data_IF_290910393415
#
_entry.id   IF_290910393415
#
_cell.length_a   1.000
_cell.length_b   1.000
_cell.length_c   1.000
_cell.angle_alpha   90.00
_cell.angle_beta   90.00
_cell.angle_gamma   90.00
#
_symmetry.space_group_name_H-M   'P 1'
#
loop_
_entity.id
_entity.type
_entity.pdbx_description
1 polymer ?
#
# COMPACT_ATOMS: atom_id res chain seq x y z
N UNK A 1 33.79 -42.34 77.77
CA UNK A 1 34.36 -40.73 77.64
C UNK A 1 34.60 -40.69 76.15
N UNK A 2 33.18 -40.31 75.22
CA UNK A 2 33.65 -39.74 73.92
C UNK A 2 33.03 -38.71 73.58
N UNK A 3 33.82 -37.81 73.21
CA UNK A 3 33.66 -36.20 72.92
C UNK A 3 32.71 -36.38 71.45
N UNK A 4 31.65 -36.28 71.16
CA UNK A 4 31.04 -35.46 69.82
C UNK A 4 31.67 -33.93 69.49
N UNK A 5 32.09 -34.27 68.38
CA UNK A 5 32.34 -32.74 67.26
C UNK A 5 31.23 -32.48 66.69
N UNK A 6 30.58 -31.30 66.79
CA UNK A 6 29.53 -30.97 65.79
C UNK A 6 30.35 -29.87 65.05
N UNK A 7 29.63 -30.25 63.69
CA UNK A 7 30.33 -29.78 62.51
C UNK A 7 28.82 -28.72 61.97
N UNK A 8 29.50 -27.24 62.22
CA UNK A 8 28.43 -26.53 61.86
C UNK A 8 29.15 -26.24 60.18
N UNK A 9 27.88 -26.86 59.79
CA UNK A 9 27.69 -26.10 57.91
C UNK A 9 27.29 -24.83 57.84
N UNK A 10 27.93 -23.63 57.01
CA UNK A 10 27.67 -22.76 56.36
C UNK A 10 27.29 -23.03 55.85
N UNK A 11 25.74 -22.91 55.07
CA UNK A 11 25.23 -22.70 53.76
C UNK A 11 25.28 -20.98 53.14
N UNK A 12 26.15 -20.58 52.38
CA UNK A 12 26.17 -19.07 51.80
C UNK A 12 25.22 -19.47 50.78
N UNK A 13 23.88 -19.32 50.87
CA UNK A 13 22.76 -18.59 49.68
C UNK A 13 23.24 -17.42 49.02
N UNK A 14 23.93 -18.07 47.65
CA UNK A 14 24.04 -17.08 46.57
C UNK A 14 23.44 -16.69 46.06
N UNK A 15 21.85 -15.79 45.94
CA UNK A 15 21.06 -14.58 45.52
C UNK A 15 21.54 -14.37 44.23
N UNK A 16 21.52 -15.17 43.42
CA UNK A 16 21.74 -14.32 41.81
C UNK A 16 20.37 -13.69 41.49
N UNK A 17 20.66 -12.40 41.14
CA UNK A 17 19.55 -11.57 40.99
C UNK A 17 19.50 -11.88 39.49
N UNK A 18 18.89 -12.28 38.96
CA UNK A 18 18.83 -12.40 37.43
C UNK A 18 17.94 -10.97 37.63
N UNK A 19 18.84 -9.88 36.96
CA UNK A 19 17.74 -8.49 36.54
C UNK A 19 17.02 -8.89 35.12
N UNK A 20 15.74 -9.28 34.71
CA UNK A 20 15.23 -9.27 34.14
C UNK A 20 15.34 -7.90 33.04
N UNK A 21 16.46 -8.07 31.43
CA UNK A 21 15.97 -7.26 30.66
C UNK A 21 14.70 -7.01 30.31
N UNK A 22 13.72 -6.13 31.25
CA UNK A 22 12.56 -5.74 30.73
C UNK A 22 12.67 -5.22 28.98
N UNK A 23 12.17 -5.83 27.99
CA UNK A 23 12.04 -5.69 26.80
C UNK A 23 11.29 -4.85 26.85
N UNK A 24 11.78 -3.38 26.53
CA UNK A 24 10.40 -2.41 26.28
C UNK A 24 9.83 -2.72 25.28
N UNK A 25 8.48 -2.77 25.70
CA UNK A 25 7.16 -2.80 24.43
C UNK A 25 7.39 -1.52 23.84
N UNK A 26 7.55 -2.50 22.48
CA UNK A 26 7.74 -1.82 21.43
C UNK A 26 6.78 -0.33 21.46
N UNK A 27 7.15 0.37 20.96
CA UNK A 27 5.86 2.18 21.21
C UNK A 27 5.32 1.07 19.68
N UNK A 28 3.89 1.19 19.77
CA UNK A 28 2.99 1.06 18.19
C UNK A 28 3.49 2.17 17.43
N UNK A 29 2.49 2.26 16.01
CA UNK A 29 3.03 3.41 15.06
C UNK A 29 2.48 4.83 15.87
N UNK A 30 3.09 5.82 15.34
CA UNK A 30 3.29 7.06 15.85
C UNK A 30 3.25 8.27 15.31
N UNK A 31 2.55 9.41 15.15
CA UNK A 31 3.32 10.78 14.51
C UNK A 31 4.51 10.97 14.63
N UNK A 32 5.90 10.55 14.50
CA UNK A 32 7.31 10.90 14.30
C UNK A 32 7.35 12.68 14.48
N UNK A 33 6.80 12.96 13.69
CA UNK A 33 7.09 14.35 12.84
C UNK A 33 5.89 14.70 12.26
N UNK A 34 6.11 16.25 12.14
CA UNK A 34 5.29 17.34 11.16
C UNK A 34 5.50 18.07 10.60
N UNK A 35 5.43 18.73 9.24
CA UNK A 35 5.31 19.52 8.71
C UNK A 35 5.07 20.30 7.44
N UNK A 36 4.07 21.32 7.65
CA UNK A 36 3.33 22.07 7.02
C UNK A 36 3.74 21.79 5.15
N UNK A 37 2.89 21.58 4.10
CA UNK A 37 3.25 22.27 3.25
C UNK A 37 2.41 23.13 2.47
N UNK A 38 1.81 23.87 2.78
CA UNK A 38 0.67 25.01 2.48
C UNK A 38 -0.57 24.78 2.46
N UNK A 39 -1.32 25.55 2.68
CA UNK A 39 -3.08 25.43 2.71
C UNK A 39 -3.04 23.99 3.93
N UNK A 40 -3.95 23.21 3.30
CA UNK A 40 -4.41 21.96 4.18
C UNK A 40 -3.49 21.17 4.11
N UNK A 41 -1.98 21.16 3.59
CA UNK A 41 -1.22 19.83 3.13
C UNK A 41 -0.06 20.23 4.23
N UNK A 42 -0.11 19.01 4.91
CA UNK A 42 1.51 19.03 5.94
C UNK A 42 1.93 17.06 4.95
N UNK A 43 3.16 16.95 5.43
CA UNK A 43 4.06 15.94 5.93
C UNK A 43 3.85 15.39 7.31
N UNK A 44 3.07 14.58 6.76
CA UNK A 44 3.42 13.55 8.42
C UNK A 44 4.26 12.14 8.46
N UNK A 45 4.87 12.38 9.48
CA UNK A 45 6.46 11.15 9.17
C UNK A 45 6.02 10.17 10.29
N UNK A 46 5.33 9.16 10.35
CA UNK A 46 4.94 8.34 10.70
C UNK A 46 5.71 7.06 11.07
N UNK A 47 6.88 6.69 12.39
CA UNK A 47 7.20 5.48 12.49
C UNK A 47 6.33 4.43 12.64
N UNK A 48 7.10 3.42 11.08
CA UNK A 48 6.34 1.93 11.37
C UNK A 48 7.13 0.97 12.35
N UNK A 49 6.76 0.36 12.90
CA UNK A 49 7.20 -0.86 14.18
C UNK A 49 7.89 -1.73 13.16
N UNK A 50 6.70 -2.63 12.17
CA UNK A 50 6.81 -3.29 11.67
C UNK A 50 8.32 -3.17 10.42
N UNK A 51 8.34 -1.82 10.29
CA UNK A 51 9.78 -1.40 8.89
C UNK A 51 10.64 -0.97 9.96
N UNK A 52 10.65 -0.36 11.57
CA UNK A 52 11.48 -0.04 12.42
C UNK A 52 12.16 1.05 11.56
N UNK A 53 11.43 1.96 11.50
CA UNK A 53 12.03 3.61 10.46
C UNK A 53 10.61 4.60 10.36
N UNK A 54 10.65 5.41 10.08
CA UNK A 54 10.00 6.66 9.42
C UNK A 54 9.36 6.72 8.01
N UNK A 55 8.37 6.64 8.15
CA UNK A 55 7.91 6.72 6.53
C UNK A 55 7.02 7.97 6.25
N UNK A 56 7.43 9.08 5.20
CA UNK A 56 7.00 10.25 5.35
C UNK A 56 5.39 9.53 4.73
N UNK A 57 4.64 10.29 4.50
CA UNK A 57 3.30 10.78 3.85
C UNK A 57 2.90 12.25 3.72
N UNK A 58 3.11 12.45 2.28
CA UNK A 58 2.36 13.90 2.26
C UNK A 58 0.17 13.47 2.41
N UNK A 59 -0.06 14.59 3.21
CA UNK A 59 -1.79 14.27 3.37
C UNK A 59 -1.97 15.83 3.21
N UNK A 60 -3.22 15.92 2.30
CA UNK A 60 -4.55 16.92 1.93
C UNK A 60 -5.04 16.48 3.54
N UNK A 61 -5.72 17.22 4.46
CA UNK A 61 -6.22 17.19 5.90
C UNK A 61 -7.66 17.65 4.79
N UNK A 62 -8.50 17.11 5.22
CA UNK A 62 -10.20 17.67 5.03
C UNK A 62 -10.64 18.80 6.14
N UNK A 63 -11.28 19.60 5.54
CA UNK A 63 -11.74 20.79 6.32
C UNK A 63 -12.42 20.40 7.24
N UNK A 64 -12.67 19.40 8.09
CA UNK A 64 -13.07 19.39 9.10
C UNK A 64 -13.26 18.02 10.20
N UNK A 65 -13.06 17.52 11.25
CA UNK A 65 -13.10 16.15 11.74
C UNK A 65 -14.00 15.35 11.14
N UNK A 66 -14.02 13.99 11.39
CA UNK A 66 -15.28 13.11 10.92
C UNK A 66 -15.13 12.90 9.53
N UNK A 67 -14.00 13.04 8.59
CA UNK A 67 -14.17 13.12 7.20
C UNK A 67 -13.23 11.80 6.90
N UNK A 68 -13.58 10.64 5.89
CA UNK A 68 -13.29 9.75 5.53
C UNK A 68 -11.33 9.69 4.62
N UNK A 69 -10.96 8.69 4.50
CA UNK A 69 -9.43 9.06 3.99
C UNK A 69 -9.19 8.08 2.70
N UNK A 70 -8.56 8.90 2.02
CA UNK A 70 -8.32 7.95 0.75
C UNK A 70 -6.81 7.76 1.16
N UNK A 71 -6.45 7.19 0.21
CA UNK A 71 -5.03 6.28 -0.05
C UNK A 71 -4.57 6.04 -1.51
N UNK A 72 -3.60 7.38 -1.54
CA UNK A 72 -3.38 7.14 -2.68
C UNK A 72 -1.86 6.84 -3.12
N UNK A 73 -2.04 5.09 -3.60
CA UNK A 73 -0.61 4.50 -3.85
C UNK A 73 0.23 5.08 -5.22
N UNK A 74 1.35 5.53 -4.74
CA UNK A 74 2.33 5.46 -6.49
C UNK A 74 2.84 4.52 -6.87
N UNK A 75 3.27 4.70 -7.93
CA UNK A 75 3.79 3.59 -9.46
C UNK A 75 4.83 3.05 -8.77
N UNK A 76 5.71 2.92 -9.64
CA UNK A 76 6.86 1.94 -9.38
C UNK A 76 7.92 2.59 -8.43
N UNK A 77 8.02 3.69 -8.29
CA UNK A 77 9.35 4.51 -8.00
C UNK A 77 8.95 5.18 -6.65
N UNK A 78 7.53 4.66 -5.83
CA UNK A 78 7.33 5.30 -4.84
C UNK A 78 7.15 6.39 -4.65
N UNK A 79 7.68 7.44 -5.09
CA UNK A 79 7.04 8.95 -4.85
C UNK A 79 8.22 9.65 -4.36
N UNK A 80 9.62 9.08 -4.18
CA UNK A 80 10.71 9.46 -3.22
C UNK A 80 11.21 10.01 -4.33
N UNK A 81 11.40 9.75 -5.55
CA UNK A 81 11.91 10.65 -7.03
C UNK A 81 11.22 11.75 -7.36
N UNK A 82 10.28 12.07 -6.71
CA UNK A 82 9.31 13.28 -7.58
C UNK A 82 8.51 12.85 -8.79
N UNK A 83 8.23 11.29 -8.60
CA UNK A 83 7.50 11.36 -9.40
C UNK A 83 6.27 10.61 -9.17
N UNK A 84 4.87 11.51 -8.99
CA UNK A 84 4.07 10.98 -7.86
C UNK A 84 3.00 11.52 -8.31
N UNK A 85 1.50 11.21 -7.85
CA UNK A 85 0.22 11.80 -7.70
C UNK A 85 0.79 13.23 -7.05
N UNK A 86 1.51 13.83 -6.33
CA UNK A 86 2.01 14.88 -5.66
C UNK A 86 2.46 16.04 -6.95
N UNK A 87 3.68 15.60 -7.42
CA UNK A 87 4.44 16.61 -7.96
C UNK A 87 3.69 16.26 -9.33
N UNK A 88 3.48 15.38 -10.18
CA UNK A 88 2.96 15.09 -11.63
C UNK A 88 1.47 15.42 -11.91
N UNK A 89 0.44 15.64 -11.20
CA UNK A 89 -0.74 15.47 -11.05
C UNK A 89 -1.78 17.26 -10.46
N UNK A 90 -2.76 17.36 -10.52
CA UNK A 90 -3.43 18.71 -9.91
C UNK A 90 -4.22 17.93 -8.67
N UNK A 91 -3.87 16.79 -7.93
CA UNK A 91 -4.27 16.38 -6.62
C UNK A 91 -4.61 17.14 -5.70
N UNK A 92 -3.66 18.19 -5.71
CA UNK A 92 -3.70 19.06 -4.54
C UNK A 92 -5.48 20.24 -4.58
N UNK A 93 -5.18 20.75 -5.86
CA UNK A 93 -6.67 21.34 -6.10
C UNK A 93 -7.79 20.29 -6.22
N UNK A 94 -7.57 19.58 -7.07
CA UNK A 94 -9.03 18.52 -7.17
C UNK A 94 -9.11 18.32 -6.15
N UNK A 95 -8.60 18.25 -4.61
CA UNK A 95 -9.27 17.59 -3.14
C UNK A 95 -9.46 18.79 -2.39
N UNK A 96 -8.73 20.15 -2.90
CA UNK A 96 -9.21 21.25 -2.45
C UNK A 96 -10.41 21.85 -1.22
N UNK A 97 -11.47 21.10 -2.50
CA UNK A 97 -12.90 21.24 -2.10
C UNK A 97 -13.64 20.16 -1.44
N UNK A 98 -12.74 19.00 -1.26
CA UNK A 98 -13.71 17.73 -1.05
C UNK A 98 -13.80 16.87 0.81
N UNK A 99 -14.43 16.99 0.72
CA UNK A 99 -14.66 16.34 2.66
C UNK A 99 -14.00 15.27 2.79
N UNK A 100 -12.68 14.58 2.31
CA UNK A 100 -11.88 13.75 2.28
C UNK A 100 -10.10 14.12 2.82
N UNK A 101 -9.86 13.94 3.98
CA UNK A 101 -8.68 13.27 3.81
C UNK A 101 -7.92 12.50 2.34
N UNK A 102 -6.97 13.14 2.28
CA UNK A 102 -5.72 12.27 1.14
C UNK A 102 -4.80 11.83 1.21
N UNK A 103 -4.08 10.86 1.79
CA UNK A 103 -2.69 10.53 2.16
C UNK A 103 -1.96 9.76 1.23
N UNK A 104 -0.52 9.86 0.86
CA UNK A 104 -0.22 10.01 0.06
C UNK A 104 1.57 9.02 0.74
N UNK A 105 1.50 7.80 1.18
CA UNK A 105 2.96 7.66 1.52
C UNK A 105 3.99 7.64 0.65
N UNK A 106 4.99 8.29 0.91
CA UNK A 106 6.25 7.86 0.66
C UNK A 106 7.09 6.90 1.16
N UNK A 107 7.88 6.23 -0.31
CA UNK A 107 8.13 5.17 -0.31
C UNK A 107 7.74 4.16 -1.02
N UNK A 108 8.30 2.60 -0.62
CA UNK A 108 8.06 1.20 -1.02
C UNK A 108 8.50 0.64 -2.73
N UNK A 109 9.46 1.82 -3.18
CA UNK A 109 9.85 1.73 -4.92
C UNK A 109 10.17 0.00 -4.85
N UNK A 110 9.29 -0.48 -6.13
CA UNK A 110 9.56 -1.40 -6.43
C UNK A 110 9.05 -2.84 -5.20
N UNK A 111 8.63 -2.47 -4.25
CA UNK A 111 8.26 -3.57 -3.27
C UNK A 111 7.05 -4.19 -3.44
N UNK A 112 6.06 -3.47 -4.47
CA UNK A 112 4.60 -4.05 -4.44
C UNK A 112 4.14 -3.36 -3.44
N UNK A 113 4.51 -2.93 -2.47
CA UNK A 113 3.53 -2.46 -1.10
C UNK A 113 3.14 -3.61 -0.28
N UNK A 114 3.92 -4.60 -0.34
CA UNK A 114 3.44 -5.98 0.37
C UNK A 114 4.55 -6.17 1.07
N UNK A 115 4.56 -7.36 2.43
CA UNK A 115 5.01 -7.47 2.99
C UNK A 115 6.61 -8.86 2.52
N UNK A 116 7.49 -8.52 2.71
CA UNK A 116 8.45 -9.04 2.36
C UNK A 116 8.59 -10.53 3.17
N UNK A 117 9.03 -11.22 2.76
CA UNK A 117 9.05 -12.63 4.22
C UNK A 117 10.51 -12.46 4.91
N UNK A 118 11.72 -12.16 3.86
CA UNK A 118 12.93 -11.60 4.43
C UNK A 118 13.14 -10.24 4.44
N UNK A 119 14.29 -9.49 4.88
CA UNK A 119 15.20 -8.33 4.40
C UNK A 119 15.90 -8.60 3.43
N UNK A 120 15.97 -7.56 2.62
CA UNK A 120 16.46 -7.61 1.22
C UNK A 120 17.59 -6.88 1.10
N UNK A 121 18.86 -6.73 0.75
CA UNK A 121 19.59 -5.74 0.54
C UNK A 121 19.33 -4.87 -0.52
N UNK A 122 18.99 -5.15 -1.58
CA UNK A 122 18.46 -3.58 -2.49
C UNK A 122 17.36 -3.18 -1.67
N UNK A 123 16.20 -3.79 -1.36
CA UNK A 123 15.00 -2.87 -0.98
C UNK A 123 14.81 -2.83 0.71
N UNK A 124 15.69 -3.02 1.38
CA UNK A 124 15.84 -3.48 3.36
C UNK A 124 14.70 -3.97 3.53
N UNK A 125 14.59 -3.72 4.52
CA UNK A 125 13.12 -4.11 5.50
C UNK A 125 11.59 -3.36 5.06
N UNK A 126 10.82 -4.37 3.90
CA UNK A 126 9.46 -4.51 3.44
C UNK A 126 8.52 -4.87 3.88
N UNK A 127 7.69 -4.12 5.00
CA UNK A 127 6.40 -4.48 5.47
C UNK A 127 5.36 -3.55 5.68
N UNK A 128 5.11 -3.17 4.04
CA UNK A 128 4.27 -2.42 3.55
C UNK A 128 2.41 -2.50 4.01
N UNK A 129 2.32 -3.89 3.73
CA UNK A 129 0.84 -4.83 3.72
C UNK A 129 0.78 -3.98 5.46
N UNK A 130 1.47 -4.58 6.11
CA UNK A 130 1.14 -4.30 7.79
C UNK A 130 1.36 -3.05 7.94
N UNK A 131 2.15 -2.24 7.38
CA UNK A 131 2.30 -0.66 7.44
C UNK A 131 0.70 0.29 7.09
N UNK A 132 0.58 -0.30 5.82
CA UNK A 132 -0.91 0.16 5.16
C UNK A 132 -2.00 0.15 5.51
N UNK A 133 -2.37 -1.42 6.18
CA UNK A 133 -2.97 -2.14 6.81
C UNK A 133 -3.80 -1.93 7.97
N UNK A 134 -2.51 -2.06 9.00
CA UNK A 134 -2.84 -1.74 10.54
C UNK A 134 -2.27 -0.71 11.15
N UNK A 135 -0.99 -0.13 10.73
CA UNK A 135 -0.67 0.80 11.12
C UNK A 135 -0.47 2.00 10.77
N UNK A 136 -0.65 2.39 9.84
CA UNK A 136 -1.53 3.90 9.01
C UNK A 136 -2.69 4.31 9.34
N UNK A 137 -3.21 3.46 9.14
CA UNK A 137 -4.59 4.21 9.55
C UNK A 137 -5.49 4.28 11.08
N UNK A 138 -4.62 3.52 11.59
CA UNK A 138 -4.94 4.14 13.33
C UNK A 138 -4.43 5.71 13.40
N UNK A 139 -3.05 5.56 13.31
CA UNK A 139 -2.58 6.88 13.59
C UNK A 139 -3.27 8.25 12.29
N UNK A 140 -3.58 7.76 11.41
CA UNK A 140 -4.43 8.87 10.35
C UNK A 140 -5.41 9.32 10.77
N UNK A 141 -6.58 8.45 11.26
CA UNK A 141 -7.46 8.77 12.25
C UNK A 141 -7.36 9.39 13.25
N UNK A 142 -6.58 9.16 14.29
CA UNK A 142 -6.01 9.55 15.64
C UNK A 142 -5.51 11.58 15.36
N UNK A 143 -4.73 11.51 14.21
CA UNK A 143 -3.99 12.30 13.64
C UNK A 143 -4.65 13.60 12.81
N UNK A 144 -5.90 13.13 12.52
CA UNK A 144 -6.80 14.08 11.35
C UNK A 144 -8.33 13.67 12.22
N UNK A 145 -8.52 13.50 12.87
CA UNK A 145 -10.10 13.36 13.67
C UNK A 145 -11.06 12.70 12.15
N UNK A 146 -10.22 11.31 11.83
CA UNK A 146 -11.00 10.80 10.72
C UNK A 146 -11.92 10.07 10.93
N UNK A 147 -13.01 9.25 10.10
CA UNK A 147 -14.07 8.81 10.18
C UNK A 147 -13.39 7.23 10.45
N UNK A 148 -13.00 6.82 10.14
CA UNK A 148 -12.60 5.31 10.02
C UNK A 148 -12.52 4.66 8.72
N UNK A 149 -13.63 5.42 7.95
CA UNK A 149 -13.90 5.08 6.65
C UNK A 149 -13.02 5.14 5.65
N UNK A 150 -12.20 4.35 4.73
CA UNK A 150 -11.35 4.47 3.85
C UNK A 150 -11.25 3.93 2.41
N UNK A 151 -10.73 4.43 1.36
CA UNK A 151 -10.67 3.87 0.13
C UNK A 151 -9.28 3.93 0.15
N UNK A 152 -8.69 3.12 -1.09
CA UNK A 152 -7.49 2.84 -1.52
C UNK A 152 -7.41 3.16 -2.88
N UNK A 153 -6.78 4.24 -4.05
CA UNK A 153 -6.06 3.99 -4.85
C UNK A 153 -4.95 3.43 -5.35
N UNK A 154 -4.65 2.92 -6.35
CA UNK A 154 -3.24 2.60 -6.87
C UNK A 154 -2.83 2.87 -8.11
N UNK A 155 -1.94 3.21 -8.70
CA UNK A 155 -1.66 3.48 -10.24
C UNK A 155 -0.39 2.14 -10.65
N UNK A 156 -0.18 1.76 -11.82
CA UNK A 156 0.81 0.80 -12.42
C UNK A 156 1.03 0.38 -11.50
N UNK A 157 2.46 -0.32 -11.12
CA UNK A 157 2.86 -1.44 -10.43
C UNK A 157 1.94 -1.48 -8.96
N UNK A 158 1.34 -0.34 -7.93
CA UNK A 158 0.71 -0.16 -7.14
C UNK A 158 -0.87 -0.60 -7.48
N UNK A 159 -1.70 -0.61 -8.68
CA UNK A 159 -2.76 -0.53 -8.80
C UNK A 159 -3.28 -2.32 -8.20
N UNK A 160 -2.16 -3.14 -9.06
CA UNK A 160 -2.47 -4.85 -8.16
C UNK A 160 -2.37 -5.09 -6.96
N UNK A 161 -1.49 -3.56 -6.15
CA UNK A 161 -1.01 -3.56 -5.17
C UNK A 161 -2.75 -2.98 -4.04
N UNK A 162 -3.40 -1.60 -4.78
CA UNK A 162 -4.23 -1.62 -3.71
C UNK A 162 -5.27 -2.48 -4.18
N UNK A 163 -5.71 -3.75 -4.59
CA UNK A 163 -6.70 -4.42 -5.17
C UNK A 163 -6.31 -6.05 -3.85
N UNK A 164 -4.93 -6.13 -4.05
CA UNK A 164 -4.43 -7.14 -2.87
C UNK A 164 -4.44 -6.73 -1.53
N UNK A 165 -3.86 -5.17 -1.07
CA UNK A 165 -4.05 -5.00 0.21
C UNK A 165 -5.92 -4.55 0.42
N UNK A 166 -6.53 -4.37 -0.47
CA UNK A 166 -7.98 -4.20 -0.02
C UNK A 166 -8.21 -5.76 -0.23
N UNK A 167 -8.08 -6.85 -0.63
CA UNK A 167 -8.15 -8.40 0.11
C UNK A 167 -7.75 -8.31 1.26
N UNK A 168 -6.54 -8.29 1.49
CA UNK A 168 -6.06 -9.21 2.81
C UNK A 168 -6.18 -7.80 4.38
N UNK A 169 -6.62 -6.59 3.64
CA UNK A 169 -6.82 -5.44 4.59
C UNK A 169 -8.24 -5.56 5.25
N UNK A 170 -9.43 -6.89 4.61
CA UNK A 170 -10.26 -7.53 5.18
C UNK A 170 -11.67 -5.70 5.13
N UNK A 171 -12.01 -5.20 5.78
CA UNK A 171 -13.03 -4.60 6.53
C UNK A 171 -12.70 -2.78 6.31
N UNK A 172 -10.80 -3.24 5.98
CA UNK A 172 -10.14 -1.75 6.42
C UNK A 172 -10.37 -0.76 4.77
N UNK A 173 -10.71 -1.24 3.74
CA UNK A 173 -11.19 -0.59 2.55
C UNK A 173 -12.31 -0.65 2.51
N UNK A 174 -13.61 0.00 2.32
CA UNK A 174 -14.33 -0.04 1.35
C UNK A 174 -14.32 -0.31 -0.10
N UNK A 175 -13.78 0.34 -0.50
CA UNK A 175 -13.67 0.89 -2.05
C UNK A 175 -12.14 1.06 -2.56
N UNK A 176 -12.14 0.01 -4.11
CA UNK A 176 -10.74 0.15 -4.50
C UNK A 176 -10.80 1.14 -5.73
N UNK A 177 -9.81 1.86 -6.49
CA UNK A 177 -9.26 1.78 -7.42
C UNK A 177 -8.04 1.63 -8.22
N UNK A 178 -8.11 0.61 -9.06
CA UNK A 178 -7.29 0.27 -9.54
C UNK A 178 -6.67 0.67 -11.31
N UNK A 179 -5.77 1.78 -11.34
CA UNK A 179 -5.25 2.22 -12.66
C UNK A 179 -4.03 1.85 -13.07
N UNK A 180 -4.43 1.31 -14.26
CA UNK A 180 -3.26 0.55 -15.18
C UNK A 180 -2.30 -0.08 -14.99
N UNK A 181 -2.91 -1.38 -14.18
CA UNK A 181 -2.49 -2.29 -13.59
C UNK A 181 -2.48 -3.86 -14.08
N UNK A 182 -1.67 -5.04 -13.28
CA UNK A 182 -2.00 -6.12 -13.99
C UNK A 182 -1.89 -6.92 -12.83
N UNK A 183 -3.52 -7.34 -12.12
CA UNK A 183 -3.57 -7.71 -11.30
C UNK A 183 -2.84 -9.66 -10.93
N UNK A 184 -1.86 -10.17 -11.58
CA UNK A 184 -1.45 -11.58 -11.58
C UNK A 184 -0.08 -11.60 -10.88
N UNK A 185 -0.45 -12.55 -10.49
CA UNK A 185 1.18 -12.80 -9.45
C UNK A 185 1.50 -14.63 -9.88
N UNK A 186 0.93 -15.31 -9.70
CA UNK A 186 1.27 -16.32 -9.29
C UNK A 186 1.25 -17.49 -10.81
N UNK A 187 0.72 -17.17 -11.85
CA UNK A 187 0.99 -17.39 -13.75
C UNK A 187 2.12 -17.52 -13.91
N UNK A 188 2.78 -17.70 -14.76
CA UNK A 188 3.88 -17.65 -15.58
C UNK A 188 4.20 -16.05 -16.17
N UNK A 189 3.05 -15.82 -16.92
CA UNK A 189 3.63 -13.98 -16.74
C UNK A 189 3.38 -13.26 -16.14
N UNK A 190 2.07 -13.30 -14.53
CA UNK A 190 2.33 -12.62 -13.03
C UNK A 190 3.94 -13.25 -12.78
N UNK A 191 4.19 -14.24 -12.73
CA UNK A 191 5.67 -14.39 -11.81
C UNK A 191 6.49 -13.66 -12.30
N UNK A 192 7.04 -13.54 -14.10
CA UNK A 192 7.63 -12.73 -15.15
C UNK A 192 7.82 -11.37 -14.29
N UNK A 193 6.44 -10.81 -14.73
CA UNK A 193 6.22 -9.50 -14.41
C UNK A 193 6.24 -8.59 -12.87
N UNK A 194 6.16 -9.62 -11.83
CA UNK A 194 6.29 -9.11 -10.40
C UNK A 194 7.70 -9.60 -10.24
N UNK A 195 8.49 -10.35 -10.75
CA UNK A 195 9.78 -10.91 -10.40
C UNK A 195 11.04 -9.61 -11.07
N UNK A 196 10.55 -9.29 -12.19
CA UNK A 196 11.34 -8.39 -13.19
C UNK A 196 10.73 -6.98 -12.22
N UNK A 197 9.83 -6.69 -12.16
CA UNK A 197 9.39 -5.35 -11.29
C UNK A 197 10.08 -5.84 -9.63
N UNK A 198 10.65 -6.19 -8.87
CA UNK A 198 11.14 -6.22 -7.94
C UNK A 198 12.45 -6.30 -7.79
N UNK A 199 13.27 -7.35 -9.22
CA UNK A 199 14.67 -7.10 -9.64
C UNK A 199 14.74 -5.46 -10.18
N UNK A 200 13.82 -4.95 -10.71
CA UNK A 200 14.40 -3.54 -11.12
C UNK A 200 14.86 -2.03 -10.27
N UNK A 201 14.14 -2.78 -9.01
CA UNK A 201 14.60 -1.81 -7.47
C UNK A 201 15.93 -2.48 -6.96
N UNK A 202 16.23 -3.49 -7.70
CA UNK A 202 17.59 -4.34 -6.79
C UNK A 202 17.36 -5.10 -5.84
N UNK A 203 15.80 -5.87 -5.82
CA UNK A 203 15.34 -6.46 -4.90
C UNK A 203 15.28 -8.31 -5.34
N UNK A 204 15.39 -9.24 -4.55
CA UNK A 204 15.53 -10.77 -4.89
C UNK A 204 13.98 -11.15 -5.06
N UNK A 205 13.11 -11.78 -5.78
CA UNK A 205 11.69 -11.76 -5.30
C UNK A 205 11.28 -12.64 -4.67
N UNK A 206 13.02 -13.74 -4.01
CA UNK A 206 12.76 -14.97 -3.36
C UNK A 206 12.34 -14.25 -1.98
N UNK A 207 13.18 -13.13 -2.02
CA UNK A 207 13.07 -12.51 -0.55
C UNK A 207 11.50 -11.66 -0.21
N UNK A 208 11.18 -11.71 -1.37
CA UNK A 208 9.32 -11.13 -1.34
C UNK A 208 8.42 -12.11 -0.71
N UNK A 209 8.44 -13.06 -1.78
CA UNK A 209 7.07 -14.18 -1.37
C UNK A 209 7.79 -15.51 -1.43
N UNK A 210 8.98 -15.99 -1.45
CA UNK A 210 9.77 -17.18 -1.79
C UNK A 210 9.92 -17.76 -3.25
N UNK A 211 9.65 -18.64 -3.12
CA UNK A 211 9.81 -19.75 -4.67
C UNK A 211 8.74 -19.08 -5.35
N UNK A 212 9.24 -18.67 -6.65
CA UNK A 212 8.22 -18.21 -7.45
C UNK A 212 6.74 -19.37 -7.82
N UNK A 213 5.69 -18.96 -7.95
CA UNK A 213 4.69 -19.64 -8.08
C UNK A 213 4.12 -20.61 -6.75
N UNK A 214 4.73 -20.10 -5.34
CA UNK A 214 4.53 -21.07 -4.01
C UNK A 214 3.14 -20.71 -3.81
N UNK A 215 3.36 -20.79 -2.14
CA UNK A 215 2.01 -20.56 -1.53
C UNK A 215 1.79 -19.11 -0.92
N UNK A 216 2.78 -18.50 -1.01
CA UNK A 216 2.42 -16.62 -1.20
C UNK A 216 2.13 -16.20 -2.08
N UNK A 217 3.10 -16.62 -2.98
CA UNK A 217 2.35 -15.86 -4.27
C UNK A 217 0.95 -15.89 -4.75
N UNK A 218 0.54 -17.66 -4.46
CA UNK A 218 -0.68 -17.51 -4.84
C UNK A 218 -1.92 -16.37 -3.92
N UNK A 219 -1.15 -16.32 -2.75
CA UNK A 219 -1.99 -16.14 -1.49
C UNK A 219 -2.77 -14.11 -2.12
N UNK A 220 -0.56 -13.67 -3.04
CA UNK A 220 -0.67 -12.48 -3.22
C UNK A 220 -1.52 -12.24 -4.63
N UNK A 221 -1.99 -13.70 -5.25
CA UNK A 221 -2.42 -13.26 -7.00
C UNK A 221 -4.01 -12.94 -6.73
N UNK A 222 -3.93 -11.42 -7.01
CA UNK A 222 -5.64 -11.13 -7.17
C UNK A 222 -6.29 -11.64 -8.24
N UNK A 223 -5.98 -12.01 -9.05
CA UNK A 223 -6.66 -12.86 -9.78
C UNK A 223 -7.15 -13.75 -9.79
N UNK A 224 -6.66 -14.96 -9.26
CA UNK A 224 -7.27 -16.15 -8.23
C UNK A 224 -8.14 -15.66 -7.11
N UNK A 225 -7.69 -14.60 -6.34
CA UNK A 225 -8.76 -14.80 -5.42
C UNK A 225 -9.46 -13.33 -5.23
N UNK A 226 -9.78 -12.75 -6.22
CA UNK A 226 -10.42 -12.05 -7.05
C UNK A 226 -12.45 -11.87 -6.05
N UNK A 227 -12.87 -13.27 -5.83
CA UNK A 227 -13.55 -13.81 -4.96
C UNK A 227 -13.58 -12.57 -3.89
N UNK A 228 -12.54 -12.66 -2.80
CA UNK A 228 -12.27 -11.92 -1.97
C UNK A 228 -13.09 -10.09 -1.97
N UNK A 229 -13.10 -9.94 -3.26
CA UNK A 229 -13.40 -8.89 -3.37
C UNK A 229 -15.10 -7.91 -3.37
N UNK A 230 -15.91 -9.03 -3.39
CA UNK A 230 -17.12 -9.14 -3.07
C UNK A 230 -17.42 -8.16 -2.01
N UNK A 231 -18.68 -7.47 -2.15
CA UNK A 231 -19.08 -6.50 -1.43
C UNK A 231 -17.94 -5.24 -1.92
N UNK A 232 -17.10 -5.29 -2.39
CA UNK A 232 -16.46 -3.69 -2.15
C UNK A 232 -16.95 -2.67 -3.49
N UNK A 233 -16.73 -1.41 -3.15
CA UNK A 233 -17.17 -0.90 -4.18
C UNK A 233 -15.35 -0.38 -5.26
N UNK A 234 -15.28 -1.08 -6.58
CA UNK A 234 -14.32 -1.60 -7.43
C UNK A 234 -14.50 -0.95 -8.44
N UNK A 235 -13.65 0.15 -8.99
CA UNK A 235 -12.85 1.09 -10.30
C UNK A 235 -11.84 0.35 -10.88
N UNK A 236 -11.86 0.21 -11.82
CA UNK A 236 -11.13 -0.47 -13.09
C UNK A 236 -11.01 0.87 -14.04
N UNK A 237 -9.10 1.15 -14.66
CA UNK A 237 -9.21 1.90 -15.53
C UNK A 237 -7.95 1.19 -16.35
N UNK A 238 -7.62 1.42 -17.63
CA UNK A 238 -6.59 0.92 -18.28
C UNK A 238 -6.98 1.65 -19.66
N UNK A 239 -5.57 2.25 -20.84
CA UNK A 239 -6.05 2.26 -22.00
C UNK A 239 -5.53 1.41 -23.06
N UNK A 240 -5.83 1.93 -24.70
CA UNK A 240 -4.73 1.16 -25.41
C UNK A 240 -3.14 0.76 -25.63
N UNK A 241 -2.67 2.04 -24.69
CA UNK A 241 -1.44 2.23 -25.19
C UNK A 241 -0.53 3.44 -26.49
N UNK A 242 -2.21 3.91 -27.32
CA UNK A 242 -1.79 4.78 -28.02
C UNK A 242 -1.82 5.85 -27.66
N UNK A 243 -1.14 7.10 -27.58
CA UNK A 243 -0.92 8.61 -26.76
C UNK A 243 -2.39 9.17 -27.17
N UNK A 244 -2.90 9.59 -26.39
CA UNK A 244 -3.85 10.87 -26.31
C UNK A 244 -3.27 12.00 -25.85
N UNK A 245 -4.64 12.83 -25.61
CA UNK A 245 -5.02 14.11 -25.31
C UNK A 245 -4.39 14.25 -23.98
N UNK A 246 -4.89 13.44 -23.41
CA UNK A 246 -4.30 13.43 -22.20
C UNK A 246 -3.02 13.30 -21.49
N UNK A 247 -2.35 12.35 -22.36
CA UNK A 247 -0.74 12.36 -22.08
C UNK A 247 -0.03 13.71 -22.01
N UNK A 248 0.51 12.94 -21.07
CA UNK A 248 1.67 14.25 -19.87
C UNK A 248 2.64 13.41 -19.49
N UNK A 249 4.15 14.01 -20.19
CA UNK A 249 5.39 13.35 -19.56
C UNK A 249 5.71 12.22 -20.62
N UNK A 250 6.06 11.24 -20.55
CA UNK A 250 6.75 10.19 -21.37
C UNK A 250 6.33 9.10 -21.44
N UNK A 251 5.53 9.14 -22.47
CA UNK A 251 4.98 7.35 -23.21
C UNK A 251 5.45 6.34 -22.65
N UNK A 252 4.57 5.39 -22.80
CA UNK A 252 4.89 3.58 -22.35
C UNK A 252 4.31 3.41 -23.21
N UNK A 253 4.19 3.14 -24.32
CA UNK A 253 2.97 2.52 -24.76
C UNK A 253 3.02 0.95 -24.80
N UNK A 254 3.74 0.24 -24.48
CA UNK A 254 3.77 -1.52 -24.42
C UNK A 254 3.43 -1.99 -22.77
N UNK A 255 3.88 -0.37 -22.11
CA UNK A 255 3.48 -0.63 -20.71
C UNK A 255 2.16 -0.82 -20.76
N UNK A 256 0.90 0.17 -21.05
CA UNK A 256 -0.17 0.34 -21.32
C UNK A 256 -0.72 -0.42 -21.77
N UNK A 257 -0.18 -0.91 -22.86
CA UNK A 257 -1.37 -1.85 -23.72
C UNK A 257 -1.31 -3.26 -23.31
N UNK A 258 -0.13 -3.64 -21.87
CA UNK A 258 -0.01 -4.84 -21.14
C UNK A 258 -1.36 -4.57 -20.18
N UNK A 259 -1.00 -3.49 -19.66
CA UNK A 259 -2.42 -3.39 -18.54
C UNK A 259 -3.60 -3.27 -18.87
N UNK A 260 -3.45 -2.71 -20.08
CA UNK A 260 -5.24 -2.73 -20.40
C UNK A 260 -5.59 -4.14 -21.08
N UNK A 261 -4.74 -5.07 -21.48
CA UNK A 261 -5.10 -6.28 -21.65
C UNK A 261 -5.40 -7.34 -20.27
N UNK A 262 -4.50 -6.98 -19.30
CA UNK A 262 -4.27 -7.53 -17.98
C UNK A 262 -5.84 -6.74 -17.51
N UNK A 263 -6.18 -5.50 -16.94
CA UNK A 263 -7.36 -4.96 -16.51
C UNK A 263 -8.44 -5.58 -16.99
N UNK A 264 -8.47 -5.50 -18.68
CA UNK A 264 -9.90 -6.01 -19.12
C UNK A 264 -9.94 -7.61 -18.94
N UNK A 265 -8.75 -8.34 -18.69
CA UNK A 265 -9.49 -10.09 -18.07
C UNK A 265 -9.73 -9.67 -16.84
N UNK A 266 -9.40 -8.98 -15.94
CA UNK A 266 -9.37 -9.04 -14.43
C UNK A 266 -10.89 -8.52 -14.42
N UNK A 267 -11.71 -7.26 -15.12
CA UNK A 267 -13.06 -6.83 -15.22
C UNK A 267 -13.97 -8.17 -15.58
N UNK A 268 -13.35 -9.04 -16.68
CA UNK A 268 -14.32 -9.89 -17.06
C UNK A 268 -14.21 -10.94 -16.06
N UNK A 269 -13.09 -11.51 -15.38
CA UNK A 269 -13.00 -12.38 -14.31
C UNK A 269 -13.71 -12.01 -12.88
N UNK A 270 -14.20 -10.93 -12.54
CA UNK A 270 -15.07 -10.50 -11.61
C UNK A 270 -17.18 -10.58 -12.47
N UNK A 271 -17.02 -10.29 -12.94
CA UNK A 271 -17.71 -10.77 -14.29
C UNK A 271 -18.12 -11.96 -14.18
N UNK A 272 -17.96 -12.56 -14.43
CA UNK A 272 -17.88 -14.44 -13.98
C UNK A 272 -17.60 -14.97 -12.52
N UNK A 273 -17.43 -13.82 -11.64
CA UNK A 273 -18.25 -13.89 -9.92
C UNK A 273 -19.10 -13.55 -9.39
N UNK A 274 -20.03 -12.61 -10.52
CA UNK A 274 -20.89 -11.76 -9.90
C UNK A 274 -20.50 -10.82 -9.19
N UNK A 275 -19.26 -10.57 -9.24
CA UNK A 275 -19.17 -8.98 -8.43
C UNK A 275 -19.24 -7.89 -8.86
N UNK A 276 -20.06 -6.88 -9.05
CA UNK A 276 -20.07 -5.96 -9.66
C UNK A 276 -18.82 -4.70 -9.60
N UNK A 277 -18.03 -3.97 -10.85
CA UNK A 277 -17.11 -3.44 -10.65
C UNK A 277 -17.26 -2.13 -12.08
N UNK A 278 -17.11 -0.87 -11.86
CA UNK A 278 -16.63 0.12 -13.10
C UNK A 278 -15.94 -0.40 -13.66
N UNK A 279 -15.84 0.00 -14.73
CA UNK A 279 -14.45 -0.50 -15.99
C UNK A 279 -14.53 0.30 -16.92
N UNK A 280 -13.59 1.34 -16.89
CA UNK A 280 -13.13 2.83 -18.10
C UNK A 280 -12.16 1.71 -19.03
N UNK A 281 -12.43 1.81 -20.28
CA UNK A 281 -11.23 1.14 -21.35
C UNK A 281 -11.08 2.17 -22.33
N UNK A 282 -9.90 3.15 -22.03
CA UNK A 282 -10.06 4.25 -23.07
C UNK A 282 -9.18 3.48 -24.11
N UNK A 283 -9.53 4.67 -25.23
CA UNK A 283 -9.24 4.31 -26.82
C UNK A 283 -7.85 5.01 -26.80
N UNK A 284 -7.27 5.77 -25.88
CA UNK A 284 -6.04 6.23 -25.86
C UNK A 284 -5.94 6.92 -24.56
N UNK A 285 -4.30 6.85 -24.63
CA UNK A 285 -3.53 6.58 -23.45
C UNK A 285 -2.20 6.01 -22.93
N UNK A 286 -1.38 6.30 -22.97
CA UNK A 286 0.46 5.72 -22.99
C UNK A 286 0.99 5.54 -21.60
N UNK A 287 0.06 5.48 -20.55
CA UNK A 287 1.15 5.17 -19.53
C UNK A 287 1.72 6.42 -18.47
N UNK A 288 1.02 7.67 -18.51
CA UNK A 288 1.71 8.48 -18.42
C UNK A 288 0.39 9.42 -17.15
N UNK A 289 1.12 10.35 -16.19
CA UNK A 289 0.50 11.14 -15.22
C UNK A 289 -0.57 11.54 -15.30
N UNK A 290 -0.59 12.28 -16.70
CA UNK A 290 -2.09 13.23 -17.28
C UNK A 290 -3.04 11.99 -17.24
N UNK A 291 -3.16 10.99 -18.08
CA UNK A 291 -3.68 9.90 -17.95
C UNK A 291 -4.36 9.06 -16.89
N UNK A 292 -3.32 8.93 -15.77
CA UNK A 292 -4.10 8.75 -14.44
C UNK A 292 -4.27 9.42 -13.90
N UNK A 293 -4.26 10.78 -13.59
CA UNK A 293 -4.86 12.14 -13.17
C UNK A 293 -6.64 11.89 -13.83
N UNK A 294 -6.42 11.84 -15.14
CA UNK A 294 -7.95 11.58 -15.87
C UNK A 294 -8.92 10.09 -14.67
N UNK A 295 -8.04 9.50 -14.98
CA UNK A 295 -8.52 8.35 -14.40
C UNK A 295 -9.08 8.15 -12.67
N UNK A 296 -8.16 8.96 -12.30
CA UNK A 296 -8.39 9.72 -10.98
C UNK A 296 -9.66 10.38 -10.64
N UNK A 297 -10.06 11.03 -11.68
CA UNK A 297 -10.89 11.83 -11.93
C UNK A 297 -12.55 11.25 -11.54
N UNK A 298 -11.58 10.56 -12.17
CA UNK A 298 -13.37 9.81 -13.02
C UNK A 298 -13.80 8.37 -11.65
N UNK A 299 -12.34 8.04 -10.87
CA UNK A 299 -12.94 7.22 -10.36
C UNK A 299 -13.55 7.61 -8.90
N UNK A 300 -13.22 9.17 -8.45
CA UNK A 300 -13.60 9.60 -7.10
C UNK A 300 -15.00 9.54 -7.16
N UNK A 301 -15.89 9.63 -7.55
CA UNK A 301 -17.28 9.70 -7.42
C UNK A 301 -17.78 8.34 -7.07
N UNK A 302 -17.11 7.29 -7.18
CA UNK A 302 -17.27 5.72 -6.92
C UNK A 302 -16.79 5.64 -5.78
N UNK A 303 -15.56 6.37 -5.71
CA UNK A 303 -14.73 5.84 -3.92
C UNK A 303 -15.52 6.86 -3.26
N UNK A 304 -15.64 8.15 -3.10
CA UNK A 304 -16.52 9.25 -2.60
C UNK A 304 -18.06 8.15 -1.88
N UNK A 305 -19.00 8.04 -2.68
CA UNK A 305 -19.82 7.76 -2.26
C UNK A 305 -20.01 6.43 -1.86
N UNK A 306 -18.83 5.22 -1.83
CA UNK A 306 -18.36 4.18 -0.69
C UNK A 306 -18.38 4.34 0.63
N UNK A 307 -17.21 5.50 0.90
CA UNK A 307 -16.53 6.04 1.98
C UNK A 307 -17.56 7.21 2.75
N UNK A 308 -18.72 7.92 2.08
CA UNK A 308 -19.29 8.87 2.15
C UNK A 308 -18.57 9.82 2.66
N UNK A 309 -17.58 10.83 1.58
CA UNK A 309 -17.24 11.75 1.22
C UNK A 309 -17.87 12.79 0.48
#
# INVERSE_FOLDING_TARGET
MTASRLWLAVVCAIVASLGGVQAKADPGAYVAGEAPLGGRAAQLDVYSPAMGRVIQNRVLAAAGAGAPTLYLLTGAGGGADGISWWDNTDVRDFFADKHVNVVMPVGGAFTLYTDWIADDPGVGRARWETYLTEELPGVIDGALGASGRNAIAGVSMSASSALDLTIRGGSRFAAVAALSGCPWAADPLGITMVSAQAARGGGNPGNMWGVPGGAVWREHDVFANAGALAGKTIFLSAATGLPGAADRGLPMPPLETIAGACTAAFAGRLGQLGIPATYVHRPTGAHTWGQFQTDLHEAWPHLAAAIGA
#
